data_IF_629880333363
#
_entry.id   IF_629880333363
#
_cell.length_a   1.000
_cell.length_b   1.000
_cell.length_c   1.000
_cell.angle_alpha   90.00
_cell.angle_beta   90.00
_cell.angle_gamma   90.00
#
_symmetry.space_group_name_H-M   'P 1'
#
loop_
_entity.id
_entity.type
_entity.pdbx_description
1 polymer ?
#
# COMPACT_ATOMS: atom_id res chain seq x y z
N UNK A 1 5.05 9.75 -13.42
CA UNK A 1 5.33 7.74 -14.11
C UNK A 1 4.06 7.48 -14.90
N UNK A 2 4.33 7.36 -15.91
CA UNK A 2 3.30 7.22 -16.57
C UNK A 2 2.07 5.53 -16.92
N UNK A 3 1.13 5.45 -16.11
CA UNK A 3 0.86 4.12 -15.90
C UNK A 3 0.90 3.24 -17.50
N UNK A 4 1.90 1.99 -17.42
CA UNK A 4 1.63 0.96 -17.75
C UNK A 4 0.33 -0.03 -18.76
N UNK A 5 0.48 0.35 -19.48
CA UNK A 5 -0.48 -0.44 -20.35
C UNK A 5 -0.88 -2.02 -19.96
N UNK A 6 -1.60 -2.42 -19.81
CA UNK A 6 -1.93 -4.06 -19.13
C UNK A 6 -1.50 -4.76 -20.53
N UNK A 7 -0.93 -5.73 -20.04
CA UNK A 7 -0.68 -6.80 -21.39
C UNK A 7 -1.97 -7.24 -21.81
N UNK A 8 -1.38 -7.31 -23.27
CA UNK A 8 -2.71 -8.31 -24.23
C UNK A 8 -2.88 -9.75 -23.63
N UNK A 9 -3.73 -11.03 -24.21
CA UNK A 9 -3.68 -12.15 -23.57
C UNK A 9 -2.93 -12.76 -24.59
N UNK A 10 -1.65 -12.08 -25.41
CA UNK A 10 -1.32 -13.03 -26.23
C UNK A 10 -0.28 -12.79 -25.27
N UNK A 11 0.24 -11.80 -25.19
CA UNK A 11 1.52 -11.57 -23.90
C UNK A 11 1.41 -12.13 -22.73
N UNK A 12 0.61 -11.87 -22.07
CA UNK A 12 0.39 -13.40 -21.02
C UNK A 12 0.29 -14.11 -20.86
N UNK A 13 -0.44 -15.37 -22.69
CA UNK A 13 0.23 -16.15 -22.60
C UNK A 13 1.71 -16.97 -22.60
N UNK A 14 2.27 -15.70 -22.96
CA UNK A 14 3.93 -15.79 -23.59
C UNK A 14 4.26 -15.77 -21.83
N UNK A 15 4.27 -14.35 -21.05
CA UNK A 15 4.45 -14.48 -19.97
C UNK A 15 3.84 -16.11 -19.10
N UNK A 16 3.04 -16.81 -19.35
CA UNK A 16 2.35 -17.68 -18.51
C UNK A 16 3.42 -19.14 -19.10
N UNK A 17 3.79 -18.91 -20.32
CA UNK A 17 4.86 -20.02 -20.88
C UNK A 17 6.04 -19.99 -20.31
N UNK A 18 6.74 -18.53 -20.47
CA UNK A 18 7.90 -18.10 -19.17
C UNK A 18 8.16 -18.58 -17.79
N UNK A 19 6.97 -18.36 -17.36
CA UNK A 19 6.98 -18.85 -15.57
C UNK A 19 7.09 -20.25 -15.55
N UNK A 20 5.96 -21.21 -16.19
CA UNK A 20 6.18 -22.18 -16.27
C UNK A 20 7.77 -22.87 -16.35
N UNK A 21 8.50 -22.65 -17.54
CA UNK A 21 9.55 -22.50 -17.68
C UNK A 21 10.71 -22.90 -16.66
N UNK A 22 10.15 -21.24 -16.02
CA UNK A 22 10.96 -21.49 -14.78
C UNK A 22 11.96 -20.33 -14.74
N UNK A 23 11.93 -19.47 -16.32
CA UNK A 23 12.40 -18.11 -16.29
C UNK A 23 12.37 -17.27 -15.42
N UNK A 24 13.34 -16.53 -15.18
CA UNK A 24 13.03 -15.63 -13.77
C UNK A 24 12.72 -14.08 -14.34
N UNK A 25 12.13 -13.25 -13.47
CA UNK A 25 11.47 -11.79 -13.65
C UNK A 25 11.97 -11.13 -14.26
N UNK A 26 13.42 -10.93 -14.53
CA UNK A 26 14.15 -9.89 -14.83
C UNK A 26 14.90 -10.48 -16.74
N UNK A 27 14.21 -11.50 -16.72
CA UNK A 27 14.59 -11.90 -18.34
C UNK A 27 13.58 -11.94 -19.26
N UNK A 28 12.06 -11.82 -18.60
CA UNK A 28 10.85 -11.62 -19.40
C UNK A 28 11.10 -10.50 -20.39
N UNK A 29 10.93 -9.76 -19.31
CA UNK A 29 11.00 -7.73 -20.07
C UNK A 29 11.78 -8.30 -21.54
N UNK A 30 13.29 -8.73 -21.48
CA UNK A 30 13.90 -8.67 -22.96
C UNK A 30 13.14 -9.57 -23.86
N UNK A 31 12.71 -10.67 -23.83
CA UNK A 31 11.75 -11.42 -24.60
C UNK A 31 10.77 -10.82 -25.48
N UNK A 32 9.55 -10.42 -24.02
CA UNK A 32 8.47 -9.85 -24.45
C UNK A 32 8.17 -7.93 -24.61
N UNK A 33 9.36 -7.37 -24.77
CA UNK A 33 9.24 -5.88 -25.17
C UNK A 33 8.21 -5.37 -23.81
N UNK A 34 7.77 -5.89 -22.81
CA UNK A 34 6.99 -5.25 -21.79
C UNK A 34 7.98 -4.72 -20.34
N UNK A 35 7.84 -3.81 -19.68
CA UNK A 35 8.02 -3.42 -18.96
C UNK A 35 8.21 -4.62 -17.77
N UNK A 36 9.28 -4.84 -16.99
CA UNK A 36 9.01 -5.36 -15.37
C UNK A 36 8.18 -5.54 -14.45
N UNK A 37 7.82 -4.39 -14.71
CA UNK A 37 6.22 -3.77 -13.68
C UNK A 37 5.06 -4.39 -14.41
N UNK A 38 4.89 -4.10 -15.53
CA UNK A 38 3.71 -4.75 -16.27
C UNK A 38 3.63 -6.34 -16.09
N UNK A 39 4.59 -7.04 -15.95
CA UNK A 39 5.15 -8.24 -16.07
C UNK A 39 4.89 -9.11 -14.56
N UNK A 40 5.43 -7.98 -13.63
CA UNK A 40 5.39 -8.53 -12.19
C UNK A 40 3.85 -8.15 -12.08
N UNK A 41 3.49 -7.18 -12.04
CA UNK A 41 1.77 -6.93 -11.41
C UNK A 41 1.01 -8.22 -11.76
N UNK A 42 1.21 -8.70 -13.39
CA UNK A 42 0.61 -9.73 -14.28
C UNK A 42 0.86 -11.41 -13.17
N UNK A 43 1.81 -11.26 -12.92
CA UNK A 43 2.50 -12.94 -11.98
C UNK A 43 2.02 -12.78 -10.75
N UNK A 44 1.86 -11.57 -10.21
CA UNK A 44 2.05 -11.59 -8.57
C UNK A 44 0.38 -11.83 -8.57
N UNK A 45 -0.89 -11.00 -9.32
CA UNK A 45 -1.84 -11.22 -8.97
C UNK A 45 -3.30 -12.00 -10.56
N UNK A 46 -2.66 -12.76 -11.01
CA UNK A 46 -3.66 -14.05 -11.91
C UNK A 46 -4.87 -14.07 -11.96
N UNK A 47 -5.03 -13.80 -10.40
CA UNK A 47 -6.80 -13.86 -10.63
C UNK A 47 -7.88 -12.73 -10.59
N UNK A 48 -6.86 -11.49 -10.12
CA UNK A 48 -7.52 -9.92 -10.27
C UNK A 48 -6.70 -9.53 -11.52
N UNK A 49 -6.02 -9.68 -12.16
CA UNK A 49 -5.32 -8.94 -13.40
C UNK A 49 -6.36 -8.66 -14.12
N UNK A 50 -6.28 -7.21 -14.46
CA UNK A 50 -7.06 -6.40 -15.53
C UNK A 50 -8.90 -6.40 -15.17
N UNK A 51 -8.84 -6.64 -13.72
CA UNK A 51 -10.36 -6.43 -13.18
C UNK A 51 -10.44 -5.38 -12.23
N UNK A 52 -11.47 -4.31 -13.14
CA UNK A 52 -11.01 -3.09 -12.38
C UNK A 52 -12.07 -3.43 -10.68
N UNK A 53 -11.42 -3.26 -9.60
CA UNK A 53 -12.09 -3.30 -8.14
C UNK A 53 -13.26 -3.04 -8.26
N UNK A 54 -14.52 -3.52 -8.23
CA UNK A 54 -15.43 -3.25 -7.63
C UNK A 54 -15.08 -2.74 -6.24
N UNK A 55 -14.70 -1.42 -5.84
CA UNK A 55 -15.01 -0.77 -4.44
C UNK A 55 -16.24 -0.86 -4.02
N UNK A 56 -16.57 -1.47 -2.52
CA UNK A 56 -17.95 -1.11 -2.76
C UNK A 56 -18.21 0.45 -2.36
N UNK A 57 -19.03 0.83 -3.00
CA UNK A 57 -19.54 2.42 -2.69
C UNK A 57 -19.28 2.59 -1.30
N UNK A 58 -18.73 3.22 -0.46
CA UNK A 58 -18.77 3.32 1.09
C UNK A 58 -20.26 3.87 1.04
N UNK A 59 -21.19 3.44 1.81
CA UNK A 59 -22.14 4.37 1.85
C UNK A 59 -22.09 5.24 2.96
N UNK A 60 -22.99 5.99 2.81
CA UNK A 60 -22.86 7.01 3.32
C UNK A 60 -22.15 7.21 4.69
N UNK A 61 -21.17 7.96 4.86
CA UNK A 61 -20.85 8.47 6.43
C UNK A 61 -22.17 9.63 6.96
N UNK A 62 -23.10 8.37 8.03
CA UNK A 62 -23.80 9.53 8.49
C UNK A 62 -22.89 10.42 9.11
N UNK A 63 -22.99 11.89 8.60
CA UNK A 63 -22.34 13.08 9.37
C UNK A 63 -22.28 12.72 11.10
N UNK A 64 -21.53 12.50 11.38
CA UNK A 64 -20.61 12.89 12.59
C UNK A 64 -21.40 13.97 12.75
N UNK A 65 -21.36 14.56 14.14
CA UNK A 65 -21.54 16.03 14.77
C UNK A 65 -20.14 16.17 14.65
N UNK A 66 -19.59 17.13 14.25
CA UNK A 66 -18.36 18.15 14.59
C UNK A 66 -18.64 18.19 16.40
N UNK A 67 -17.58 17.66 17.06
CA UNK A 67 -17.20 17.61 18.14
C UNK A 67 -16.58 19.02 18.23
N UNK A 68 -17.17 20.00 19.71
CA UNK A 68 -16.79 21.36 19.71
C UNK A 68 -15.26 20.95 20.25
N UNK A 69 -14.31 21.94 19.38
CA UNK A 69 -13.05 21.82 19.66
C UNK A 69 -12.35 22.42 20.78
N UNK A 70 -12.44 21.81 21.88
CA UNK A 70 -11.68 22.20 23.05
C UNK A 70 -10.42 23.20 22.49
N UNK A 71 -10.22 24.48 23.09
CA UNK A 71 -9.08 24.94 22.97
C UNK A 71 -8.22 24.66 24.08
N UNK A 72 -7.07 23.58 24.29
CA UNK A 72 -5.81 23.98 24.99
C UNK A 72 -5.25 25.52 25.07
N UNK A 73 -5.73 25.89 25.68
CA UNK A 73 -4.52 27.39 25.92
C UNK A 73 -3.64 26.67 26.72
N UNK A 74 -2.34 26.52 26.51
CA UNK A 74 -1.10 26.03 27.37
C UNK A 74 -1.02 27.68 28.30
N UNK A 75 -1.45 27.28 29.31
CA UNK A 75 -1.45 28.65 30.53
C UNK A 75 -0.59 27.72 31.83
N UNK A 76 0.75 28.00 31.72
CA UNK A 76 1.32 28.10 32.60
C UNK A 76 1.74 26.69 33.23
N UNK A 77 2.71 25.87 32.81
CA UNK A 77 3.42 25.25 33.22
C UNK A 77 4.49 26.41 34.13
N UNK A 78 4.21 26.79 35.84
CA UNK A 78 5.00 26.73 36.71
C UNK A 78 3.91 26.53 38.03
N UNK A 79 4.97 25.40 39.00
CA UNK A 79 4.68 25.43 40.38
C UNK A 79 4.36 24.07 40.90
N UNK A 80 5.02 23.11 40.73
CA UNK A 80 5.39 21.44 41.60
C UNK A 80 7.14 21.39 41.87
N UNK A 81 7.25 22.37 42.40
CA UNK A 81 8.91 21.86 42.60
C UNK A 81 8.85 20.53 43.52
N UNK A 82 10.63 20.01 43.41
CA UNK A 82 10.99 19.38 44.25
C UNK A 82 10.41 18.74 45.69
N UNK A 83 10.73 17.45 45.91
CA UNK A 83 12.13 16.71 46.59
C UNK A 83 11.61 15.05 46.56
N UNK A 84 13.09 14.77 46.09
CA UNK A 84 13.30 13.57 47.02
C UNK A 84 12.99 12.16 46.31
N UNK A 85 12.87 11.28 44.98
CA UNK A 85 13.74 9.94 45.47
C UNK A 85 14.99 9.28 45.27
N UNK A 86 15.55 9.39 46.61
CA UNK A 86 16.64 8.54 46.24
C UNK A 86 16.64 6.81 46.66
N UNK A 87 17.07 6.35 45.94
CA UNK A 87 17.64 4.74 46.46
C UNK A 87 16.88 4.27 47.52
N UNK A 88 16.75 2.80 46.94
CA UNK A 88 17.29 1.92 46.83
C UNK A 88 17.12 0.19 46.65
N UNK A 89 17.78 -0.48 46.29
CA UNK A 89 17.15 -1.82 45.44
C UNK A 89 17.30 -2.77 46.92
N UNK A 90 16.48 -3.67 47.41
CA UNK A 90 16.77 -4.82 47.76
C UNK A 90 15.58 -5.09 48.83
#
# INVERSE_FOLDING_TARGET
>A
MARSAFLTPAEQANVDVMHQLGRKLHEMPRQLGRSRDAIRCYVNDLINYGKKQKLPQTTQHPHLPIGKRRKFTSATLQGIGLLRNEETND
#
